data_IF_547540016305
#
_entry.id   IF_547540016305
#
_cell.length_a   1.000
_cell.length_b   1.000
_cell.length_c   1.000
_cell.angle_alpha   90.00
_cell.angle_beta   90.00
_cell.angle_gamma   90.00
#
_symmetry.space_group_name_H-M   'P 1'
#
loop_
_entity.id
_entity.type
_entity.pdbx_description
1 polymer ?
#
# COMPACT_ATOMS: atom_id res chain seq x y z
N UNK A 1 10.18 22.92 -1.79
CA UNK A 1 9.65 21.11 -1.02
C UNK A 1 9.00 21.00 -1.57
N UNK A 2 9.15 19.96 -2.53
CA UNK A 2 7.35 18.80 -3.03
C UNK A 2 7.61 17.84 -2.29
N UNK A 3 6.71 17.37 -2.08
CA UNK A 3 5.90 15.79 -1.49
C UNK A 3 5.22 15.18 -2.28
N UNK A 4 5.56 13.99 -2.50
CA UNK A 4 4.84 12.78 -3.50
C UNK A 4 4.85 11.76 -2.44
N UNK A 5 3.80 11.74 -2.57
CA UNK A 5 2.59 10.35 -1.94
C UNK A 5 2.76 9.89 -3.22
N UNK A 6 3.46 8.60 -2.32
CA UNK A 6 2.93 6.90 -3.20
C UNK A 6 1.50 6.06 -2.37
N UNK A 7 1.21 6.13 -3.53
CA UNK A 7 -0.45 4.79 -2.60
C UNK A 7 -0.16 3.91 -2.99
N UNK A 8 0.78 3.17 -2.31
CA UNK A 8 1.21 1.73 -1.89
C UNK A 8 1.89 0.91 -3.31
N UNK A 9 2.15 -0.25 -3.12
CA UNK A 9 2.92 -0.69 -4.21
C UNK A 9 4.58 -0.82 -4.67
N UNK A 10 5.24 0.16 -3.54
CA UNK A 10 6.37 0.71 -3.71
C UNK A 10 7.58 -0.66 -3.93
N UNK A 11 7.37 -2.05 -4.02
CA UNK A 11 8.27 -2.73 -4.17
C UNK A 11 9.40 -2.82 -2.97
N UNK A 12 9.12 -2.35 -1.81
CA UNK A 12 9.99 -2.60 -0.38
C UNK A 12 10.15 -3.75 0.03
N UNK A 13 11.04 -4.47 0.19
CA UNK A 13 11.59 -5.68 0.01
C UNK A 13 10.94 -7.03 -0.39
N UNK A 14 10.23 -6.70 -1.59
CA UNK A 14 9.70 -7.77 -2.58
C UNK A 14 10.70 -7.84 -3.50
N UNK A 15 10.82 -9.20 -3.95
CA UNK A 15 12.38 -9.86 -4.18
C UNK A 15 13.26 -9.71 -3.39
N UNK A 16 14.15 -9.16 -4.23
CA UNK A 16 15.62 -9.02 -3.47
C UNK A 16 16.12 -7.67 -2.47
N UNK A 17 16.26 -8.04 -1.09
CA UNK A 17 16.52 -6.90 -0.73
C UNK A 17 17.50 -5.80 -1.05
N UNK A 18 18.88 -6.61 -1.49
CA UNK A 18 19.85 -5.92 -2.30
C UNK A 18 19.53 -4.43 -3.23
N UNK A 19 19.10 -5.46 -4.07
CA UNK A 19 18.40 -4.72 -4.89
C UNK A 19 17.24 -3.45 -5.16
N UNK A 20 16.59 -3.66 -3.72
CA UNK A 20 15.83 -2.93 -3.17
C UNK A 20 16.90 -1.50 -2.68
N UNK A 21 17.79 -1.98 -1.83
CA UNK A 21 18.79 -1.06 -1.26
C UNK A 21 19.50 -0.39 -2.30
N UNK A 22 19.93 -0.87 -3.10
CA UNK A 22 20.39 0.26 -4.25
C UNK A 22 19.38 0.93 -4.96
N UNK A 23 18.24 0.37 -5.53
CA UNK A 23 17.10 0.90 -6.11
C UNK A 23 16.92 2.34 -5.07
N UNK A 24 17.13 2.49 -3.65
CA UNK A 24 16.21 3.29 -2.72
C UNK A 24 17.80 4.56 -2.77
N UNK A 25 18.47 3.81 -2.68
CA UNK A 25 19.79 5.15 -2.39
C UNK A 25 19.68 6.02 -4.18
N UNK A 26 19.77 5.29 -5.32
CA UNK A 26 19.30 6.13 -6.64
C UNK A 26 18.29 6.53 -6.13
N UNK A 27 17.46 6.61 -6.08
CA UNK A 27 16.04 7.40 -5.86
C UNK A 27 16.13 8.35 -4.98
N UNK A 28 16.61 8.34 -3.62
CA UNK A 28 16.69 8.94 -2.92
C UNK A 28 18.11 10.42 -3.20
N UNK A 29 18.79 9.94 -4.21
CA UNK A 29 19.68 11.51 -4.35
C UNK A 29 19.39 11.60 -5.31
N UNK A 30 18.16 10.73 -6.41
CA UNK A 30 17.51 12.18 -7.51
C UNK A 30 16.60 13.01 -6.40
N UNK A 31 15.89 12.25 -5.45
CA UNK A 31 14.96 13.34 -4.33
C UNK A 31 15.76 14.36 -3.65
N UNK A 32 17.04 14.47 -3.30
CA UNK A 32 17.73 15.11 -2.38
C UNK A 32 18.41 16.33 -4.07
N UNK A 33 18.47 16.21 -4.81
CA UNK A 33 19.01 17.20 -6.40
C UNK A 33 17.87 18.18 -6.48
N UNK A 34 16.53 17.34 -6.28
CA UNK A 34 15.04 18.38 -6.96
C UNK A 34 14.50 18.60 -6.15
N UNK A 35 15.26 18.59 -4.42
CA UNK A 35 14.29 19.14 -3.44
C UNK A 35 12.49 18.60 -3.36
N UNK A 36 12.87 16.77 -3.18
CA UNK A 36 11.72 16.76 -3.33
C UNK A 36 11.68 15.41 -2.18
N UNK A 37 10.49 15.15 -1.09
CA UNK A 37 10.16 14.21 -0.50
C UNK A 37 9.48 12.98 -1.35
N UNK A 38 9.66 11.65 -1.07
CA UNK A 38 8.85 10.92 -1.31
C UNK A 38 8.20 10.29 0.16
N UNK A 39 6.98 10.24 0.27
CA UNK A 39 5.43 9.36 1.36
C UNK A 39 5.54 8.63 0.67
N UNK A 40 5.45 7.05 1.12
CA UNK A 40 5.17 5.68 0.65
C UNK A 40 4.23 5.37 1.99
N UNK A 41 2.86 5.09 1.27
CA UNK A 41 2.26 4.40 2.15
C UNK A 41 2.77 2.82 1.99
N UNK A 42 2.07 1.51 2.35
CA UNK A 42 1.98 0.12 2.21
C UNK A 42 0.76 -0.17 1.00
N UNK A 43 1.75 -1.02 0.53
CA UNK A 43 0.85 -1.86 -0.69
C UNK A 43 0.79 -3.15 -0.56
N UNK A 44 0.24 -3.66 -1.22
CA UNK A 44 0.23 -5.62 -1.15
C UNK A 44 1.62 -5.91 -1.94
N UNK A 45 2.54 -5.22 -2.25
CA UNK A 45 3.40 -5.92 -2.67
C UNK A 45 5.03 -5.13 -2.28
N UNK A 46 4.96 -4.68 -0.94
CA UNK A 46 5.54 -3.96 0.53
C UNK A 46 5.39 -5.08 1.29
N UNK A 47 6.69 -5.13 1.38
CA UNK A 47 7.00 -5.35 3.26
C UNK A 47 6.45 -4.95 3.97
N UNK A 48 5.59 -5.17 5.08
CA UNK A 48 5.18 -4.22 6.23
C UNK A 48 6.17 -3.47 7.36
N UNK A 49 7.39 -4.40 7.63
CA UNK A 49 7.96 -3.87 8.32
C UNK A 49 9.04 -2.63 8.33
N UNK A 50 9.30 -2.77 6.52
CA UNK A 50 9.62 -1.07 6.43
C UNK A 50 8.58 0.04 6.33
N UNK A 51 7.44 -0.01 7.43
CA UNK A 51 6.78 1.16 7.22
C UNK A 51 6.53 1.06 9.04
N UNK A 52 7.08 0.61 9.69
CA UNK A 52 7.13 0.58 10.87
C UNK A 52 8.65 1.13 11.59
N UNK A 53 9.33 0.92 10.85
CA UNK A 53 10.77 1.64 11.13
C UNK A 53 11.04 2.91 10.76
N UNK A 54 10.30 3.85 10.86
CA UNK A 54 10.78 5.09 10.03
C UNK A 54 11.48 5.29 8.75
N UNK A 55 11.81 6.50 8.28
CA UNK A 55 13.03 6.61 7.37
C UNK A 55 13.72 5.76 6.35
N UNK A 56 14.21 5.18 5.62
CA UNK A 56 15.04 4.33 5.31
C UNK A 56 15.88 5.35 4.35
N UNK A 57 15.71 6.06 4.39
CA UNK A 57 16.42 7.17 3.39
C UNK A 57 16.29 9.21 4.11
N UNK A 58 17.00 10.16 3.65
CA UNK A 58 16.66 11.35 4.16
C UNK A 58 15.27 11.68 3.77
N UNK A 59 15.04 11.42 2.47
CA UNK A 59 14.12 11.52 1.74
C UNK A 59 12.77 10.62 1.08
N UNK A 60 13.16 9.55 1.70
CA UNK A 60 12.39 8.24 1.35
C UNK A 60 11.77 7.58 2.73
N UNK A 61 10.29 8.08 3.08
CA UNK A 61 9.63 8.59 4.02
C UNK A 61 8.53 7.34 3.95
N UNK A 62 9.05 6.02 4.27
CA UNK A 62 7.54 5.03 4.44
C UNK A 62 7.13 5.31 5.86
N UNK A 63 5.70 5.26 6.21
CA UNK A 63 4.45 5.77 6.85
C UNK A 63 3.82 4.70 7.67
N UNK A 64 3.78 4.18 8.22
CA UNK A 64 2.79 3.61 9.23
C UNK A 64 1.39 4.19 9.17
N UNK A 65 0.68 3.12 9.04
CA UNK A 65 -0.97 4.00 8.67
C UNK A 65 -1.54 4.26 9.86
N UNK A 66 -2.35 5.14 9.46
CA UNK A 66 -3.21 6.53 10.11
C UNK A 66 -2.07 7.54 10.11
N UNK A 67 -0.96 7.28 9.70
CA UNK A 67 0.17 9.03 9.49
C UNK A 67 -0.54 10.03 8.91
N UNK A 68 -0.81 11.08 9.88
CA UNK A 68 -1.46 12.03 8.87
C UNK A 68 -0.54 13.51 8.39
N UNK A 69 -0.44 13.60 7.40
CA UNK A 69 0.80 14.76 6.48
C UNK A 69 -0.11 16.02 6.89
N UNK A 70 0.97 16.84 6.92
CA UNK A 70 0.74 18.17 7.34
C UNK A 70 -0.59 19.03 7.75
N UNK A 71 -1.48 17.74 8.49
CA UNK A 71 -2.14 17.99 9.53
C UNK A 71 -3.82 17.76 8.69
N UNK A 72 -3.64 17.62 7.37
CA UNK A 72 -4.81 17.30 6.50
C UNK A 72 -4.75 15.84 5.54
N UNK A 73 -3.71 15.17 5.53
CA UNK A 73 -3.71 14.48 4.83
C UNK A 73 -3.44 12.79 5.54
N UNK A 74 -4.71 12.35 5.40
CA UNK A 74 -4.60 10.78 6.29
C UNK A 74 -3.79 9.64 5.38
N UNK A 75 -3.20 8.95 5.60
CA UNK A 75 -2.15 7.48 5.22
C UNK A 75 -2.95 6.51 5.71
N UNK A 76 -3.62 5.88 4.81
CA UNK A 76 -3.39 4.32 5.40
C UNK A 76 -3.57 3.26 4.11
N UNK A 77 -1.96 2.37 4.80
CA UNK A 77 -2.18 1.39 3.69
C UNK A 77 -2.90 0.01 3.77
N UNK A 78 -2.51 -1.10 2.64
CA UNK A 78 -2.59 -2.08 2.65
C UNK A 78 -3.88 -2.71 1.51
N UNK A 79 -3.57 -3.78 0.97
CA UNK A 79 -4.56 -4.24 -0.16
C UNK A 79 -4.09 -5.97 0.32
N UNK A 80 -5.27 -6.82 -0.06
CA UNK A 80 -4.98 -8.49 -0.23
C UNK A 80 -4.68 -8.50 -1.80
N UNK A 81 -3.77 -9.99 -1.77
CA UNK A 81 -3.17 -10.05 -2.75
C UNK A 81 -4.08 -11.07 -3.61
N UNK A 82 -4.52 -11.01 -4.30
CA UNK A 82 -5.44 -11.65 -4.96
C UNK A 82 -4.43 -12.88 -5.80
N UNK A 83 -3.48 -13.01 -6.25
CA UNK A 83 -2.19 -14.07 -6.52
C UNK A 83 -1.32 -15.31 -5.07
N UNK A 84 -2.23 -14.35 -3.74
CA UNK A 84 -1.41 -15.15 -2.49
C UNK A 84 -0.93 -16.02 -2.76
N UNK A 85 -1.32 -17.37 -3.10
CA UNK A 85 -1.21 -18.78 -2.89
C UNK A 85 -0.20 -18.67 -4.28
N UNK A 86 0.09 -18.32 -5.26
CA UNK A 86 0.87 -18.29 -6.19
C UNK A 86 2.20 -17.98 -5.79
N UNK A 87 1.71 -16.65 -4.88
CA UNK A 87 3.41 -16.31 -4.44
C UNK A 87 3.85 -17.03 -3.07
N UNK A 88 3.05 -17.59 -2.40
CA UNK A 88 3.17 -19.21 -1.26
C UNK A 88 4.22 -19.80 -1.94
N UNK A 89 3.20 -20.56 -3.20
CA UNK A 89 4.06 -21.31 -4.17
C UNK A 89 5.29 -21.01 -4.39
N UNK A 90 5.99 -19.61 -5.20
CA UNK A 90 6.99 -19.31 -5.74
C UNK A 90 8.05 -19.19 -4.37
N UNK A 91 7.33 -18.68 -3.17
CA UNK A 91 8.56 -19.14 -1.62
C UNK A 91 8.81 -20.05 -1.75
N UNK A 92 7.80 -20.85 -1.62
CA UNK A 92 8.54 -22.52 -1.41
C UNK A 92 9.62 -23.13 -2.61
N UNK A 93 9.28 -22.48 -3.36
CA UNK A 93 10.32 -23.31 -4.79
C UNK A 93 11.53 -22.66 -4.75
N UNK A 94 11.92 -21.14 -4.23
CA UNK A 94 12.93 -20.45 -3.98
C UNK A 94 13.43 -21.48 -2.83
N UNK A 95 12.77 -21.95 -1.58
CA UNK A 95 13.33 -22.46 -0.43
C UNK A 95 14.15 -23.43 -1.06
N UNK A 96 13.05 -24.20 -1.68
CA UNK A 96 13.63 -26.06 -1.88
C UNK A 96 15.08 -24.96 -2.88
N UNK A 97 14.97 -24.60 -3.54
CA UNK A 97 16.23 -24.46 -4.69
C UNK A 97 17.28 -23.93 -3.82
N UNK A 98 17.00 -23.22 -3.03
CA UNK A 98 18.51 -22.82 -1.84
C UNK A 98 18.64 -24.17 -0.88
N UNK A 99 17.87 -24.80 -0.60
CA UNK A 99 18.16 -26.43 -0.06
C UNK A 99 19.67 -26.87 -0.73
N UNK A 100 19.19 -26.78 -1.98
CA UNK A 100 20.20 -27.56 -3.06
C UNK A 100 21.60 -27.46 -2.72
N UNK A 101 21.94 -26.27 -2.48
CA UNK A 101 22.76 -25.34 -2.43
C UNK A 101 24.13 -25.33 -1.08
N UNK A 102 22.70 -25.45 -0.42
CA UNK A 102 23.12 -25.16 1.58
C UNK A 102 22.29 -26.27 2.35
N UNK A 103 22.64 -27.34 2.12
CA UNK A 103 22.12 -28.69 2.66
C UNK A 103 21.82 -28.63 4.37
N UNK A 104 22.50 -27.92 4.71
CA UNK A 104 22.52 -28.13 6.38
C UNK A 104 21.88 -27.20 6.79
N UNK A 105 21.49 -25.83 6.08
CA UNK A 105 20.35 -24.93 6.82
C UNK A 105 19.42 -24.98 7.11
N UNK A 106 18.63 -24.38 8.00
CA UNK A 106 17.72 -24.47 8.39
C UNK A 106 16.55 -24.10 7.97
N UNK A 107 14.92 -24.17 7.77
CA UNK A 107 14.03 -23.85 6.70
C UNK A 107 14.01 -22.28 7.03
N UNK A 108 14.13 -21.91 8.42
CA UNK A 108 14.12 -20.18 8.91
C UNK A 108 15.38 -19.41 7.89
N UNK A 109 16.67 -20.14 7.89
CA UNK A 109 17.50 -19.70 7.09
C UNK A 109 17.26 -19.42 5.56
N UNK A 110 17.05 -20.67 5.14
CA UNK A 110 16.29 -20.52 3.37
C UNK A 110 15.46 -19.42 3.46
N UNK A 111 14.15 -19.44 4.53
CA UNK A 111 13.20 -18.28 4.41
C UNK A 111 13.67 -16.85 4.55
N UNK A 112 14.47 -16.46 5.20
CA UNK A 112 15.38 -15.25 5.12
C UNK A 112 16.37 -15.06 4.10
N UNK A 113 16.68 -16.19 3.69
CA UNK A 113 18.02 -15.94 2.37
C UNK A 113 17.44 -16.17 0.95
N UNK A 114 15.75 -16.36 1.07
CA UNK A 114 15.27 -16.24 -0.52
C UNK A 114 14.68 -15.03 -0.37
N UNK A 115 14.09 -14.76 -1.93
CA UNK A 115 13.21 -13.50 -2.05
C UNK A 115 11.57 -13.95 -1.51
N UNK A 116 11.04 -12.86 -0.82
CA UNK A 116 9.40 -12.92 -0.65
C UNK A 116 8.47 -12.21 -1.35
N UNK A 117 7.58 -12.63 -1.38
CA UNK A 117 6.75 -12.46 -2.65
C UNK A 117 5.17 -12.06 -1.67
N UNK A 118 5.14 -12.49 -0.57
CA UNK A 118 3.73 -12.51 -0.02
C UNK A 118 4.00 -12.17 1.94
N UNK A 119 3.17 -11.04 2.81
CA UNK A 119 2.91 -11.16 3.86
C UNK A 119 1.53 -11.39 4.35
N UNK A 120 1.37 -12.33 5.05
CA UNK A 120 -0.37 -12.65 6.21
C UNK A 120 -1.06 -11.35 6.75
N UNK A 121 0.07 -10.13 7.02
CA UNK A 121 -0.26 -8.79 7.75
C UNK A 121 -0.27 -7.85 6.28
N UNK A 122 -0.10 -8.25 5.00
CA UNK A 122 -0.65 -7.06 4.13
C UNK A 122 -2.11 -6.55 4.04
N UNK A 123 -3.17 -7.16 4.43
CA UNK A 123 -4.05 -6.13 4.29
C UNK A 123 -4.22 -5.49 5.42
N UNK A 124 -5.02 -3.58 5.15
CA UNK A 124 -5.72 -2.77 6.25
C UNK A 124 -6.21 -3.35 7.17
N UNK A 125 -6.08 -2.72 8.67
CA UNK A 125 -6.63 -2.75 9.84
C UNK A 125 -7.55 -1.84 10.36
N UNK A 126 -8.44 -1.75 10.61
CA UNK A 126 -9.35 -0.98 10.69
C UNK A 126 -8.87 -0.77 12.30
N UNK A 127 -8.43 0.56 12.95
CA UNK A 127 -8.12 1.22 14.05
C UNK A 127 -8.33 2.50 14.27
N UNK A 128 -9.57 1.91 15.77
CA UNK A 128 -10.50 3.41 16.05
C UNK A 128 -9.88 4.16 16.99
N UNK A 129 -8.41 3.60 18.01
CA UNK A 129 -7.96 4.30 18.65
C UNK A 129 -7.14 5.14 17.97
N UNK A 130 -6.59 5.47 16.93
CA UNK A 130 -5.72 5.90 16.13
C UNK A 130 -6.44 7.31 15.64
N UNK A 131 -7.82 6.50 14.69
CA UNK A 131 -8.84 8.15 14.49
C UNK A 131 -8.85 8.93 15.73
N UNK A 132 -9.60 8.30 16.80
CA UNK A 132 -9.50 9.02 18.31
C UNK A 132 -8.28 10.38 18.09
N UNK A 133 -7.74 8.97 18.17
CA UNK A 133 -6.36 10.47 18.48
C UNK A 133 -5.86 11.59 17.14
N UNK A 134 -6.29 11.22 16.18
CA UNK A 134 -6.57 12.30 15.20
C UNK A 134 -7.89 13.56 15.28
N UNK A 135 -8.52 13.06 15.80
CA UNK A 135 -9.67 13.87 15.77
C UNK A 135 -9.10 14.72 17.59
N UNK A 136 -8.88 13.76 18.33
CA UNK A 136 -8.92 14.73 20.02
C UNK A 136 -7.71 15.39 19.87
N UNK A 137 -6.67 15.26 18.57
CA UNK A 137 -5.73 16.03 17.87
C UNK A 137 -5.97 16.94 17.25
N UNK A 138 -7.45 17.44 17.32
CA UNK A 138 -8.07 18.69 16.54
C UNK A 138 -7.81 19.11 15.03
N UNK A 139 -7.26 17.66 14.23
CA UNK A 139 -6.87 17.69 12.39
C UNK A 139 -8.30 17.65 12.25
N UNK A 140 -8.19 18.56 10.84
CA UNK A 140 -8.96 18.05 10.02
C UNK A 140 -8.98 17.75 8.39
N UNK A 141 -9.05 15.99 8.70
CA UNK A 141 -8.76 15.62 7.19
C UNK A 141 -9.95 15.62 6.12
N UNK A 142 -8.87 16.39 5.16
CA UNK A 142 -9.80 16.70 3.53
C UNK A 142 -9.04 15.99 2.87
N UNK A 143 -7.69 14.88 2.65
CA UNK A 143 -7.68 14.19 1.80
C UNK A 143 -7.49 12.58 2.32
N UNK A 144 -7.80 11.94 1.73
CA UNK A 144 -7.65 10.10 2.12
C UNK A 144 -6.47 9.76 0.88
N UNK A 145 -5.89 9.30 1.70
CA UNK A 145 -4.51 8.36 0.92
C UNK A 145 -4.48 6.87 1.27
N UNK A 146 -5.06 5.89 0.03
CA UNK A 146 -5.12 4.52 0.91
C UNK A 146 -4.32 3.73 -0.34
N UNK A 147 -4.07 2.34 -0.34
CA UNK A 147 -3.91 1.46 -1.36
C UNK A 147 -5.09 0.74 -1.67
N UNK A 148 -5.92 0.28 -1.26
CA UNK A 148 -7.58 0.12 -1.40
C UNK A 148 -8.26 1.40 -1.32
N UNK A 149 -9.58 0.55 -0.94
CA UNK A 149 -10.61 1.61 -1.51
C UNK A 149 -12.11 0.88 -0.79
N UNK A 150 -13.10 1.70 -0.36
CA UNK A 150 -14.01 1.74 -0.28
C UNK A 150 -15.27 0.87 -0.98
N UNK A 151 -16.42 -0.41 -0.48
CA UNK A 151 -16.82 -0.87 -1.06
C UNK A 151 -17.64 -0.53 -2.04
N UNK A 152 -17.99 0.56 -1.97
CA UNK A 152 -18.90 1.38 -2.70
C UNK A 152 -18.19 1.61 -4.30
N UNK A 153 -16.78 1.40 -4.32
CA UNK A 153 -16.00 2.64 -4.96
C UNK A 153 -15.50 1.20 -6.47
N UNK A 154 -15.13 2.05 -7.37
CA UNK A 154 -15.25 1.25 -8.99
C UNK A 154 -13.36 0.79 -8.37
N UNK A 155 -12.83 -0.28 -9.41
CA UNK A 155 -14.00 -1.51 -9.40
C UNK A 155 -14.24 -2.03 -8.63
N UNK A 156 -15.50 -2.79 -8.41
CA UNK A 156 -16.17 -3.75 -7.22
C UNK A 156 -15.35 -5.00 -6.85
N UNK A 157 -14.69 -5.46 -8.34
CA UNK A 157 -13.25 -6.67 -8.17
C UNK A 157 -12.59 -6.83 -8.88
N UNK A 158 -11.25 -7.07 -8.76
CA UNK A 158 -10.28 -7.50 -9.96
C UNK A 158 -10.62 -8.39 -11.39
N UNK A 159 -10.27 -7.74 -12.52
CA UNK A 159 -10.30 -8.62 -13.72
C UNK A 159 -10.20 -10.20 -13.61
N UNK A 160 -10.51 -10.80 -13.91
CA UNK A 160 -10.17 -12.48 -13.68
C UNK A 160 -10.16 -13.00 -12.17
N UNK A 161 -10.92 -12.38 -11.44
CA UNK A 161 -10.21 -12.52 -9.62
C UNK A 161 -11.33 -14.17 -9.40
N UNK A 162 -12.20 -14.54 -10.70
CA UNK A 162 -12.73 -16.08 -10.16
C UNK A 162 -11.88 -16.56 -10.44
N UNK A 163 -11.48 -16.61 -11.18
CA UNK A 163 -9.98 -18.08 -11.44
C UNK A 163 -9.20 -18.12 -10.36
N UNK A 164 -8.63 -17.25 -9.08
CA UNK A 164 -8.37 -16.96 -7.67
C UNK A 164 -8.67 -17.57 -6.89
N UNK A 165 -10.10 -17.46 -7.06
CA UNK A 165 -11.35 -17.52 -6.01
C UNK A 165 -11.29 -18.94 -5.91
N UNK A 166 -11.21 -19.81 -7.23
CA UNK A 166 -11.57 -21.30 -7.06
C UNK A 166 -10.26 -21.81 -6.98
N UNK A 167 -8.70 -21.44 -6.86
CA UNK A 167 -7.87 -21.76 -6.05
C UNK A 167 -7.76 -21.15 -4.57
N UNK A 168 -8.18 -19.89 -4.14
CA UNK A 168 -8.10 -19.95 -3.28
C UNK A 168 -9.70 -19.28 -2.66
N UNK A 169 -10.51 -20.25 -1.79
CA UNK A 169 -12.31 -20.05 -1.50
C UNK A 169 -12.32 -19.06 -0.65
N UNK A 170 -11.02 -18.40 0.39
CA UNK A 170 -10.95 -17.64 1.07
C UNK A 170 -10.83 -16.45 0.87
N UNK A 171 -10.41 -15.94 -0.04
CA UNK A 171 -10.03 -15.00 -1.00
C UNK A 171 -11.10 -13.92 -1.16
N UNK A 172 -12.62 -14.09 -1.66
CA UNK A 172 -13.68 -13.39 -1.41
C UNK A 172 -14.15 -12.62 -0.17
N UNK A 173 -13.95 -13.62 1.00
CA UNK A 173 -14.44 -13.54 2.03
C UNK A 173 -13.28 -11.95 2.49
N UNK A 174 -11.65 -12.43 2.30
CA UNK A 174 -10.70 -11.82 2.94
C UNK A 174 -10.66 -10.33 2.16
N UNK A 175 -11.44 -10.35 0.42
CA UNK A 175 -11.39 -8.77 0.03
C UNK A 175 -13.01 -7.88 0.53
N UNK A 176 -13.40 -9.41 1.14
CA UNK A 176 -15.02 -8.54 1.62
C UNK A 176 -14.53 -7.47 2.50
N UNK A 177 -13.62 -8.33 3.70
CA UNK A 177 -13.67 -7.65 4.85
C UNK A 177 -12.32 -6.58 4.57
N UNK A 178 -11.54 -6.80 3.35
CA UNK A 178 -10.48 -5.67 3.60
C UNK A 178 -11.45 -4.51 2.84
N UNK A 179 -12.65 -4.28 1.96
CA UNK A 179 -13.71 -3.30 1.72
C UNK A 179 -13.78 -2.65 2.85
N UNK A 180 -14.42 -3.63 3.75
CA UNK A 180 -15.38 -3.27 5.10
C UNK A 180 -14.33 -2.12 5.82
N UNK A 181 -13.36 -2.33 6.27
CA UNK A 181 -12.04 -1.99 6.96
C UNK A 181 -12.01 -0.60 6.09
N UNK A 182 -12.23 0.08 4.94
CA UNK A 182 -12.23 1.13 4.61
C UNK A 182 -13.67 1.83 4.36
N UNK A 183 -15.14 0.92 4.31
CA UNK A 183 -15.89 1.85 4.84
C UNK A 183 -15.89 2.02 6.31
N UNK A 184 -15.76 1.22 7.03
CA UNK A 184 -15.48 1.93 8.62
C UNK A 184 -14.64 2.74 8.53
N UNK A 185 -13.26 3.02 7.92
CA UNK A 185 -12.75 4.24 7.55
C UNK A 185 -13.86 5.64 7.33
N UNK A 186 -14.33 5.16 6.43
CA UNK A 186 -15.16 6.50 5.70
C UNK A 186 -16.43 6.89 6.52
N UNK A 187 -16.82 6.30 7.31
CA UNK A 187 -18.25 6.26 7.55
C UNK A 187 -17.66 7.01 9.21
N UNK A 188 -16.46 6.43 9.76
CA UNK A 188 -15.57 6.73 11.22
C UNK A 188 -15.17 8.75 10.64
N UNK A 189 -14.70 8.98 9.37
CA UNK A 189 -14.29 10.58 9.76
C UNK A 189 -15.57 10.99 9.12
N UNK A 190 -16.26 10.32 8.83
CA UNK A 190 -18.12 11.38 8.39
C UNK A 190 -18.59 11.81 9.64
N UNK A 191 -18.44 10.58 10.78
CA UNK A 191 -19.05 10.71 12.22
C UNK A 191 -17.71 12.33 12.99
N UNK A 192 -16.85 11.95 12.94
CA UNK A 192 -15.75 12.22 13.25
C UNK A 192 -16.19 14.18 12.50
N UNK A 193 -16.90 14.22 11.88
CA UNK A 193 -16.85 15.97 11.16
C UNK A 193 -15.90 16.19 10.40
N UNK A 194 -14.69 15.08 9.86
CA UNK A 194 -13.74 15.36 8.98
C UNK A 194 -13.95 15.83 7.74
N UNK A 195 -13.60 17.23 7.18
CA UNK A 195 -13.84 17.72 5.71
C UNK A 195 -13.32 16.76 4.73
N UNK A 196 -13.50 15.21 4.01
CA UNK A 196 -12.85 14.86 3.34
C UNK A 196 -13.76 15.09 2.20
N UNK A 197 -12.80 15.97 1.20
CA UNK A 197 -13.09 16.04 -0.72
C UNK A 197 -12.27 15.26 -1.41
N UNK A 198 -11.10 14.25 -1.27
CA UNK A 198 -10.41 13.92 -2.13
C UNK A 198 -10.17 12.69 -1.03
N UNK A 199 -10.35 10.87 -1.51
CA UNK A 199 -9.63 10.01 -1.73
C UNK A 199 -9.20 9.41 -2.70
N UNK A 200 -7.44 9.49 -2.52
CA UNK A 200 -7.08 9.08 -3.61
C UNK A 200 -6.23 7.30 -3.20
N UNK A 201 -6.63 6.24 -4.34
CA UNK A 201 -6.09 5.18 -4.26
C UNK A 201 -4.81 4.45 -5.60
N UNK A 202 -4.92 3.21 -5.41
CA UNK A 202 -3.87 2.30 -5.96
C UNK A 202 -4.71 1.09 -6.14
N UNK A 203 -4.10 -0.31 -6.32
CA UNK A 203 -4.31 -1.27 -6.31
C UNK A 203 -4.65 -1.87 -7.72
N UNK A 204 -5.59 -1.17 -8.56
CA UNK A 204 -6.36 -1.83 -9.87
C UNK A 204 -6.18 -1.78 -10.71
N UNK A 205 -4.91 -0.90 -10.68
CA UNK A 205 -3.91 -0.41 -11.82
C UNK A 205 -4.33 0.30 -13.42
N UNK A 206 -5.41 0.75 -12.73
CA UNK A 206 -6.55 1.39 -13.95
C UNK A 206 -6.72 3.17 -13.16
N UNK A 207 -6.73 4.18 -14.01
CA UNK A 207 -7.26 5.26 -13.70
C UNK A 207 -9.14 5.15 -13.69
N UNK A 208 -9.64 6.19 -13.03
CA UNK A 208 -11.07 6.40 -13.00
C UNK A 208 -11.09 7.13 -11.60
N UNK A 209 -12.08 8.27 -11.84
CA UNK A 209 -13.04 8.71 -10.73
C UNK A 209 -14.06 8.68 -10.70
N UNK A 210 -14.86 9.07 -9.65
CA UNK A 210 -16.52 9.05 -9.14
C UNK A 210 -16.30 10.04 -7.94
N UNK A 211 -17.29 10.34 -7.90
CA UNK A 211 -17.92 11.29 -7.03
C UNK A 211 -19.38 10.62 -6.26
N UNK A 212 -19.00 10.41 -4.80
CA UNK A 212 -20.00 10.15 -3.78
C UNK A 212 -19.94 10.97 -2.22
N UNK A 213 -21.11 11.45 -2.04
CA UNK A 213 -21.41 12.23 -1.15
C UNK A 213 -20.19 13.18 -1.20
N UNK A 214 -20.22 14.25 -2.11
CA UNK A 214 -19.25 14.89 -2.43
C UNK A 214 -18.15 15.23 -2.39
N UNK A 215 -17.34 13.85 -1.89
CA UNK A 215 -16.21 13.28 -1.95
C UNK A 215 -15.56 12.78 -3.24
N UNK A 216 -14.62 13.53 -3.97
CA UNK A 216 -13.63 12.89 -5.13
C UNK A 216 -13.24 11.47 -4.75
N UNK A 217 -13.49 10.34 -5.27
CA UNK A 217 -12.64 9.19 -5.22
C UNK A 217 -11.97 9.32 -6.86
N UNK A 218 -10.67 9.23 -6.32
CA UNK A 218 -9.37 9.13 -7.34
C UNK A 218 -8.75 8.07 -7.62
N UNK A 219 -8.89 7.11 -8.74
CA UNK A 219 -8.28 5.45 -8.79
C UNK A 219 -6.98 5.94 -9.45
N UNK A 220 -5.84 5.67 -8.80
CA UNK A 220 -4.31 6.27 -9.70
C UNK A 220 -4.02 4.50 -10.50
N UNK A 221 -3.41 5.14 -11.89
CA UNK A 221 -2.99 3.60 -12.29
C UNK A 221 -1.59 3.03 -12.00
N UNK A 222 -1.52 2.37 -12.19
CA UNK A 222 0.08 1.66 -12.27
C UNK A 222 1.02 2.78 -13.17
N UNK A 223 2.22 2.84 -12.48
CA UNK A 223 3.35 3.30 -13.18
C UNK A 223 3.84 2.26 -13.82
N UNK A 224 3.98 2.69 -14.93
CA UNK A 224 4.44 1.45 -16.54
C UNK A 224 6.08 2.00 -16.43
N UNK A 225 6.59 0.65 -16.69
CA UNK A 225 8.66 1.53 -17.17
C UNK A 225 8.45 1.77 -18.25
N UNK A 226 7.58 1.62 -19.48
CA UNK A 226 7.59 2.00 -20.98
C UNK A 226 7.83 2.96 -21.49
N UNK A 227 7.59 4.20 -20.81
CA UNK A 227 7.48 5.71 -21.33
C UNK A 227 5.85 5.93 -20.83
N UNK A 228 4.77 5.32 -20.57
CA UNK A 228 3.46 5.64 -19.97
C UNK A 228 3.77 6.75 -19.40
N UNK A 229 2.20 6.94 -19.26
CA UNK A 229 1.80 8.37 -18.37
C UNK A 229 1.94 7.93 -17.10
N UNK A 230 2.43 9.02 -16.25
CA UNK A 230 2.75 8.20 -14.73
C UNK A 230 1.18 9.14 -14.16
N UNK A 231 0.07 8.96 -13.23
CA UNK A 231 -0.70 9.47 -12.94
C UNK A 231 -0.66 10.34 -11.67
N UNK A 232 -0.55 11.61 -12.17
CA UNK A 232 -0.15 12.56 -10.86
C UNK A 232 -1.27 13.64 -10.37
N UNK A 233 -1.70 13.48 -9.44
CA UNK A 233 -2.76 14.44 -8.85
C UNK A 233 -2.07 15.38 -7.69
N UNK A 234 -2.39 16.97 -8.02
CA UNK A 234 -2.01 17.57 -7.52
C UNK A 234 -3.06 17.84 -6.22
N UNK A 235 -2.26 17.69 -5.13
CA UNK A 235 -3.15 18.48 -3.42
C UNK A 235 -3.10 19.32 -3.22
N UNK A 236 -3.87 20.90 -3.65
CA UNK A 236 -3.76 22.01 -2.80
C UNK A 236 -3.81 21.81 -1.69
N UNK A 237 -3.27 22.56 -0.56
CA UNK A 237 -3.58 22.49 0.82
C UNK A 237 -4.16 24.50 0.96
#
# INVERSE_FOLDING_TARGET
NSCIIVCGDCGLGFYNLDSTKSQLKKLNTLCKKNNVNIVMIRGNHDDPSFFTQGNIASNIIPVPDYTVINGTILCVGGAISIDRQYRMMLKNKYCTEYFKYHPSCSLEEAMENTPNFYWKDEAPVYDEEKLNEIKDGGLNITTVCTHTCPSFCDPVSKDGIQSWIEQDPALEFDITEERKVMDLLHEKLNEDGHQVKDWIYGHYHRHNMMIVDDIRYLMLDAVVYDGGNVDLVEIHQ
#
